data_IF_537536145727
#
_entry.id   IF_537536145727
#
_cell.length_a   1.000
_cell.length_b   1.000
_cell.length_c   1.000
_cell.angle_alpha   90.00
_cell.angle_beta   90.00
_cell.angle_gamma   90.00
#
_symmetry.space_group_name_H-M   'P 1'
#
loop_
_entity.id
_entity.type
_entity.pdbx_description
1 polymer ?
#
# COMPACT_ATOMS: atom_id res chain seq x y z
N UNK A 1 -5.26 -21.35 43.70
CA UNK A 1 -5.12 -20.96 42.29
C UNK A 1 -6.38 -20.16 42.35
N UNK A 2 -5.83 -18.74 42.32
CA UNK A 2 -7.28 -17.98 42.16
C UNK A 2 -7.76 -17.56 41.01
N UNK A 3 -9.26 -18.01 40.80
CA UNK A 3 -9.89 -18.30 39.57
C UNK A 3 -9.83 -16.52 39.18
N UNK A 4 -9.46 -16.22 38.34
CA UNK A 4 -9.14 -14.94 38.08
C UNK A 4 -10.81 -14.89 37.22
N UNK A 5 -11.75 -14.25 37.40
CA UNK A 5 -12.89 -13.85 36.49
C UNK A 5 -12.70 -13.61 35.26
N UNK A 6 -13.04 -14.04 34.58
CA UNK A 6 -13.23 -13.51 33.50
C UNK A 6 -13.63 -12.28 33.13
N UNK A 7 -14.76 -12.16 33.56
CA UNK A 7 -15.02 -10.48 33.37
C UNK A 7 -14.74 -9.52 34.40
N UNK A 8 -13.62 -9.44 35.12
CA UNK A 8 -12.71 -8.92 35.68
C UNK A 8 -11.27 -8.82 35.08
N UNK A 9 -10.95 -9.71 34.06
CA UNK A 9 -9.95 -9.85 33.51
C UNK A 9 -10.46 -8.78 32.25
N UNK A 10 -11.61 -9.25 31.26
CA UNK A 10 -11.75 -8.40 30.16
C UNK A 10 -11.86 -7.21 30.98
N UNK A 11 -12.94 -6.74 31.33
CA UNK A 11 -12.76 -5.37 31.98
C UNK A 11 -11.41 -4.89 32.53
N UNK A 12 -10.41 -5.22 33.20
CA UNK A 12 -9.59 -4.41 33.36
C UNK A 12 -8.17 -4.19 32.33
N UNK A 13 -8.75 -5.62 31.39
CA UNK A 13 -7.61 -5.49 29.78
C UNK A 13 -8.19 -4.14 29.13
N UNK A 14 -10.06 -4.27 28.74
CA UNK A 14 -10.26 -3.07 27.77
C UNK A 14 -9.78 -1.41 28.88
N UNK A 15 -9.38 -1.29 30.04
CA UNK A 15 -9.11 -0.06 30.61
C UNK A 15 -7.97 0.20 30.06
N UNK A 16 -7.26 -0.70 30.63
CA UNK A 16 -5.80 -0.76 30.19
C UNK A 16 -5.24 -0.27 28.63
N UNK A 17 -6.19 -1.30 27.94
CA UNK A 17 -5.61 -1.15 26.28
C UNK A 17 -6.71 0.31 25.58
N UNK A 18 -8.08 0.44 26.39
CA UNK A 18 -8.09 2.15 26.29
C UNK A 18 -7.10 3.09 27.09
N UNK A 19 -6.35 3.10 27.73
CA UNK A 19 -5.44 3.65 28.09
C UNK A 19 -4.27 4.05 27.53
N UNK A 20 -3.90 2.63 26.93
CA UNK A 20 -2.63 3.05 26.23
C UNK A 20 -2.70 3.14 24.56
N UNK A 21 -4.27 3.15 24.06
CA UNK A 21 -4.37 4.03 23.13
C UNK A 21 -4.66 5.13 23.11
N UNK A 22 -5.12 5.53 23.91
CA UNK A 22 -5.20 7.01 24.02
C UNK A 22 -3.72 7.81 23.90
N UNK A 23 -2.98 7.44 24.81
CA UNK A 23 -1.76 7.94 24.89
C UNK A 23 -0.85 8.03 23.52
N UNK A 24 -1.13 6.87 22.61
CA UNK A 24 -0.29 6.74 21.49
C UNK A 24 -1.26 7.85 20.51
N UNK A 25 -2.58 7.83 20.65
CA UNK A 25 -3.33 8.71 19.96
C UNK A 25 -3.39 10.02 19.99
N UNK A 26 -3.02 10.93 21.19
CA UNK A 26 -2.23 12.09 21.75
C UNK A 26 -1.45 12.40 21.23
N UNK A 27 -0.23 11.53 20.73
CA UNK A 27 0.99 11.80 19.59
C UNK A 27 0.92 11.81 18.10
N UNK A 28 0.11 11.29 17.74
CA UNK A 28 0.25 11.03 16.19
C UNK A 28 -1.13 12.15 15.63
N UNK A 29 -0.33 13.30 15.46
CA UNK A 29 -0.57 14.32 14.62
C UNK A 29 -1.66 13.86 13.45
N UNK A 30 -1.48 13.20 12.74
CA UNK A 30 -2.31 12.24 11.38
C UNK A 30 -3.42 11.72 12.09
N UNK A 31 -3.65 11.07 13.15
CA UNK A 31 -4.96 10.72 13.29
C UNK A 31 -5.54 11.82 14.08
N UNK A 32 -5.39 12.86 14.68
CA UNK A 32 -6.13 14.08 15.06
C UNK A 32 -6.66 14.40 13.81
N UNK A 33 -6.16 14.52 12.80
CA UNK A 33 -6.87 14.99 11.38
C UNK A 33 -7.79 14.03 10.80
N UNK A 34 -8.40 13.09 11.34
CA UNK A 34 -9.04 12.25 11.03
C UNK A 34 -9.00 12.17 9.85
N UNK A 35 -7.27 12.36 8.96
CA UNK A 35 -7.27 11.63 7.44
C UNK A 35 -8.04 10.51 6.87
N UNK A 36 -8.78 10.85 6.24
CA UNK A 36 -9.89 9.92 5.05
C UNK A 36 -8.44 8.98 4.50
N UNK A 37 -9.01 7.89 3.34
CA UNK A 37 -8.05 7.00 2.48
C UNK A 37 -7.33 7.85 1.59
N UNK A 38 -7.58 8.94 1.16
CA UNK A 38 -7.30 9.98 -0.18
C UNK A 38 -6.47 10.90 0.91
N UNK A 39 -6.65 11.55 1.79
CA UNK A 39 -5.78 11.74 2.88
C UNK A 39 -4.11 11.49 2.87
N UNK A 40 -4.40 10.02 3.30
CA UNK A 40 -3.38 9.13 3.65
C UNK A 40 -2.68 8.73 1.76
N UNK A 41 -2.92 8.79 0.95
CA UNK A 41 -2.43 8.49 -0.14
C UNK A 41 -1.74 9.60 -0.77
N UNK A 42 -2.46 10.85 -1.16
CA UNK A 42 -1.99 11.87 -0.80
C UNK A 42 -0.51 12.64 0.49
N UNK A 43 -0.72 11.93 1.43
CA UNK A 43 0.55 12.27 2.22
C UNK A 43 2.05 11.21 1.57
N UNK A 44 1.64 10.32 1.63
CA UNK A 44 2.10 8.83 0.79
C UNK A 44 3.13 9.51 -0.59
N UNK A 45 2.25 10.32 -1.10
CA UNK A 45 2.75 10.90 -2.54
C UNK A 45 3.39 11.60 -2.42
N UNK A 46 3.44 12.54 -1.45
CA UNK A 46 4.14 13.76 -1.40
C UNK A 46 5.00 13.30 -0.56
N UNK A 47 5.38 12.46 0.10
CA UNK A 47 6.98 11.94 0.94
C UNK A 47 7.73 10.80 -0.47
N UNK A 48 6.73 9.90 -1.55
CA UNK A 48 7.86 9.55 -2.56
C UNK A 48 7.72 10.61 -3.81
N UNK A 49 7.51 11.54 -4.00
CA UNK A 49 7.90 12.22 -4.69
C UNK A 49 9.29 13.35 -4.20
N UNK A 50 9.26 13.55 -2.97
CA UNK A 50 10.49 14.39 -2.68
C UNK A 50 11.51 13.76 -3.71
N UNK A 51 12.21 15.17 -3.75
CA UNK A 51 13.21 14.45 -4.77
C UNK A 51 14.45 15.73 -4.41
N UNK A 52 15.43 15.69 -4.48
CA UNK A 52 16.91 16.00 -4.55
C UNK A 52 18.03 16.23 -5.58
N UNK A 53 18.04 17.29 -6.25
CA UNK A 53 18.46 17.38 -7.86
C UNK A 53 17.73 16.69 -8.96
N UNK A 54 16.78 16.25 -8.94
CA UNK A 54 15.92 15.29 -9.97
C UNK A 54 16.16 13.83 -8.98
N UNK A 55 16.47 13.71 -8.10
CA UNK A 55 16.86 12.09 -7.39
C UNK A 55 15.30 11.96 -6.35
N UNK A 56 14.59 11.06 -6.99
CA UNK A 56 13.53 10.62 -5.74
C UNK A 56 13.79 9.58 -4.87
N UNK A 57 14.85 10.10 -3.65
CA UNK A 57 15.13 9.29 -2.80
C UNK A 57 14.30 8.82 -2.05
N UNK A 58 13.36 8.67 -1.25
CA UNK A 58 11.96 7.90 -0.98
C UNK A 58 11.64 6.75 -1.94
N UNK A 59 11.33 7.24 -2.88
CA UNK A 59 10.88 6.20 -4.45
C UNK A 59 12.31 5.10 -4.60
N UNK A 60 13.14 5.15 -3.99
CA UNK A 60 13.96 4.17 -4.08
C UNK A 60 14.33 3.57 -3.19
N UNK A 61 13.94 4.18 -1.89
CA UNK A 61 13.73 3.41 -0.76
C UNK A 61 12.70 2.22 -0.52
N UNK A 62 12.13 3.18 -1.03
CA UNK A 62 10.48 2.52 -1.04
C UNK A 62 10.18 1.41 -2.01
N UNK A 63 11.31 1.08 -3.24
CA UNK A 63 11.30 0.39 -4.18
C UNK A 63 12.26 -1.13 -3.90
N UNK A 64 13.07 -0.84 -2.65
CA UNK A 64 13.82 -1.36 -2.37
C UNK A 64 13.26 -2.59 -1.43
N UNK A 65 12.64 -1.33 -0.03
CA UNK A 65 11.54 -1.93 1.06
C UNK A 65 10.71 -2.95 -0.05
N UNK A 66 9.71 -2.83 -0.88
CA UNK A 66 9.13 -3.81 -2.08
C UNK A 66 9.79 -4.98 -1.98
N UNK A 67 11.29 -4.76 -2.91
CA UNK A 67 12.00 -5.69 -3.12
C UNK A 67 12.32 -6.56 -1.68
N UNK A 68 12.55 -6.35 -1.06
CA UNK A 68 12.59 -7.49 0.18
C UNK A 68 12.08 -7.62 0.78
N UNK A 69 10.55 -7.67 0.43
CA UNK A 69 9.50 -8.57 0.45
C UNK A 69 8.64 -9.37 -0.54
N UNK A 70 9.30 -9.24 -1.54
CA UNK A 70 8.88 -10.30 -2.65
C UNK A 70 10.00 -10.04 -3.80
N UNK A 71 10.86 -10.80 -4.27
CA UNK A 71 12.28 -10.51 -5.33
C UNK A 71 11.39 -10.43 -6.50
N UNK A 72 10.47 -10.36 -7.13
CA UNK A 72 9.78 -9.60 -8.44
C UNK A 72 9.59 -8.40 -8.24
N UNK A 73 9.80 -7.87 -7.24
CA UNK A 73 9.89 -6.51 -7.12
C UNK A 73 11.39 -5.91 -7.72
N UNK A 74 12.38 -6.66 -7.15
CA UNK A 74 13.70 -6.30 -7.61
C UNK A 74 14.19 -6.25 -9.17
N UNK A 75 12.97 -6.95 -9.99
CA UNK A 75 12.80 -6.71 -11.46
C UNK A 75 12.26 -5.29 -11.69
N UNK A 76 11.49 -4.12 -11.42
CA UNK A 76 11.26 -2.75 -11.30
C UNK A 76 12.32 -2.75 -12.18
N UNK A 77 12.22 -1.57 -12.94
CA UNK A 77 13.66 -0.64 -13.93
C UNK A 77 13.85 0.25 -12.43
N UNK A 78 15.02 1.12 -12.68
CA UNK A 78 15.34 2.45 -11.54
C UNK A 78 14.21 3.13 -11.21
N UNK A 79 13.84 3.58 -10.14
CA UNK A 79 12.93 4.54 -9.75
C UNK A 79 12.98 5.69 -9.41
N UNK A 80 14.69 5.70 -9.50
CA UNK A 80 14.97 7.09 -9.00
C UNK A 80 14.67 8.14 -10.13
N UNK A 81 13.92 7.96 -11.08
CA UNK A 81 13.95 8.66 -12.60
C UNK A 81 12.31 8.03 -12.70
N UNK A 82 11.38 8.34 -11.99
CA UNK A 82 9.98 8.33 -12.69
C UNK A 82 9.37 8.95 -13.27
N UNK A 83 8.97 9.14 -14.41
CA UNK A 83 8.04 9.73 -15.04
C UNK A 83 6.76 10.83 -14.58
N UNK A 84 6.11 9.82 -13.64
CA UNK A 84 4.67 9.79 -13.02
C UNK A 84 4.46 9.56 -11.83
N UNK A 85 3.90 10.36 -10.98
CA UNK A 85 3.31 10.01 -10.11
C UNK A 85 1.89 10.51 -10.12
N UNK A 86 0.76 10.19 -10.02
CA UNK A 86 -0.53 10.61 -10.06
C UNK A 86 -1.78 10.25 -8.93
N UNK A 87 -2.08 10.99 -8.12
CA UNK A 87 -3.41 10.77 -7.08
C UNK A 87 -4.76 10.70 -7.80
N UNK A 88 -5.53 9.24 -7.30
CA UNK A 88 -6.73 9.17 -8.01
C UNK A 88 -6.78 9.23 -9.33
N UNK A 89 -6.16 8.56 -10.20
CA UNK A 89 -5.76 7.96 -11.65
C UNK A 89 -7.13 8.03 -12.30
N UNK A 90 -7.97 8.67 -13.14
CA UNK A 90 -9.25 7.98 -13.74
C UNK A 90 -9.20 6.75 -14.52
N UNK A 91 -10.12 5.93 -15.00
CA UNK A 91 -10.34 5.33 -15.15
C UNK A 91 -11.64 5.32 -16.38
N UNK A 92 -11.64 4.65 -17.60
CA UNK A 92 -12.77 5.19 -18.22
C UNK A 92 -14.08 4.55 -17.95
N UNK A 93 -14.58 3.45 -17.02
CA UNK A 93 -15.57 3.18 -16.39
C UNK A 93 -15.93 3.99 -14.78
N UNK A 94 -15.22 5.24 -14.84
CA UNK A 94 -15.57 6.12 -14.19
C UNK A 94 -14.63 5.24 -12.17
N UNK A 95 -14.00 4.75 -12.25
CA UNK A 95 -13.24 4.25 -10.92
C UNK A 95 -11.86 5.65 -11.41
N UNK A 96 -11.39 5.12 -9.93
CA UNK A 96 -10.15 5.86 -9.65
C UNK A 96 -8.78 5.24 -9.02
N UNK A 97 -7.72 5.10 -9.58
CA UNK A 97 -6.69 4.57 -8.52
C UNK A 97 -6.00 5.33 -7.94
N UNK A 98 -6.09 4.70 -6.35
CA UNK A 98 -5.76 5.84 -5.70
C UNK A 98 -4.14 6.19 -5.54
N UNK A 99 -3.28 5.58 -5.94
CA UNK A 99 -2.06 6.00 -6.52
C UNK A 99 -1.07 5.24 -7.71
N UNK A 100 -0.81 5.96 -8.35
CA UNK A 100 -0.31 5.53 -9.93
C UNK A 100 1.15 5.85 -10.13
N UNK A 101 1.68 5.17 -10.12
CA UNK A 101 3.54 5.68 -10.53
C UNK A 101 3.71 4.60 -11.41
N UNK A 102 4.01 5.40 -12.54
CA UNK A 102 4.91 5.02 -14.28
C UNK A 102 6.37 5.69 -14.37
N UNK A 103 6.87 4.98 -14.92
CA UNK A 103 8.61 5.20 -15.31
C UNK A 103 8.56 5.03 -16.73
N UNK A 104 8.93 5.74 -17.77
CA UNK A 104 8.35 6.08 -19.19
C UNK A 104 7.94 5.02 -19.64
N UNK A 105 6.83 4.27 -19.61
CA UNK A 105 6.27 3.28 -20.14
C UNK A 105 7.36 1.74 -19.82
N UNK A 106 8.15 1.60 -18.70
CA UNK A 106 9.34 0.42 -19.09
C UNK A 106 8.43 -0.26 -17.23
N UNK A 107 7.77 0.10 -16.99
CA UNK A 107 6.89 -0.15 -15.87
C UNK A 107 5.98 0.65 -15.00
N UNK A 108 4.22 -0.12 -14.55
CA UNK A 108 3.47 0.67 -13.50
C UNK A 108 3.52 0.14 -12.48
N UNK A 109 3.62 0.64 -11.16
CA UNK A 109 2.95 0.53 -9.97
C UNK A 109 1.50 1.00 -9.96
N UNK A 110 0.09 0.06 -9.48
CA UNK A 110 -0.76 0.32 -9.45
C UNK A 110 -0.84 0.42 -7.74
N UNK A 111 -1.41 1.23 -7.05
CA UNK A 111 -1.43 1.03 -5.07
C UNK A 111 -2.61 1.57 -5.06
N UNK A 112 -3.72 0.42 -4.41
CA UNK A 112 -4.80 0.37 -4.05
C UNK A 112 -4.98 0.63 -2.38
N UNK A 113 -4.99 1.72 -1.81
CA UNK A 113 -4.82 1.88 0.19
C UNK A 113 -6.43 1.46 0.43
N UNK A 114 -6.48 0.94 1.14
CA UNK A 114 -7.31 0.27 2.22
C UNK A 114 -7.53 0.36 3.29
N UNK A 115 -6.42 2.09 3.56
CA UNK A 115 -6.24 2.07 5.46
C UNK A 115 -7.43 2.04 6.37
N UNK A 116 -8.78 2.72 6.26
CA UNK A 116 -9.69 2.79 6.48
C UNK A 116 -11.08 1.88 6.23
N UNK A 117 -10.77 0.61 5.75
CA UNK A 117 -11.02 -0.74 5.86
C UNK A 117 -12.71 -0.44 4.47
N UNK A 118 -12.40 0.13 3.52
CA UNK A 118 -13.04 0.13 2.16
C UNK A 118 -13.09 -0.87 1.89
N UNK A 119 -14.75 -1.03 1.38
CA UNK A 119 -15.05 -2.56 0.85
C UNK A 119 -14.30 -2.57 -0.36
N UNK A 120 -14.26 -4.10 -0.82
CA UNK A 120 -14.04 -4.02 -2.21
C UNK A 120 -14.73 -4.07 -3.29
N UNK A 121 -14.37 -3.35 -4.36
CA UNK A 121 -15.16 -3.13 -5.25
C UNK A 121 -15.25 -4.46 -6.48
N UNK A 122 -16.58 -4.32 -7.40
CA UNK A 122 -16.27 -5.59 -8.19
C UNK A 122 -15.65 -5.02 -9.19
N UNK A 123 -14.40 -6.79 -9.22
CA UNK A 123 -13.38 -6.45 -10.50
C UNK A 123 -12.27 -5.06 -10.30
N UNK A 124 -12.34 -4.17 -9.45
CA UNK A 124 -11.63 -3.10 -8.68
C UNK A 124 -9.86 -2.96 -9.36
N UNK A 125 -9.49 -4.01 -8.83
CA UNK A 125 -8.24 -4.96 -9.23
C UNK A 125 -7.98 -4.64 -10.62
N UNK A 126 -8.53 -5.78 -11.52
CA UNK A 126 -9.00 -6.68 -12.73
C UNK A 126 -9.03 -5.19 -13.29
N UNK A 127 -9.60 -4.05 -13.51
CA UNK A 127 -10.00 -3.45 -14.04
C UNK A 127 -9.00 -2.37 -14.42
N UNK A 128 -8.10 -1.76 -13.10
CA UNK A 128 -6.99 -1.07 -13.23
C UNK A 128 -5.79 -1.89 -13.97
N UNK A 129 -5.65 -3.16 -13.59
CA UNK A 129 -4.30 -4.02 -14.38
C UNK A 129 -5.13 -3.51 -15.60
N UNK A 130 -6.10 -4.01 -16.18
CA UNK A 130 -6.81 -4.36 -18.06
C UNK A 130 -6.60 -2.72 -18.38
N UNK A 131 -6.53 -1.63 -17.93
CA UNK A 131 -6.64 -0.65 -18.57
C UNK A 131 -5.61 -0.05 -18.58
N UNK A 132 -4.36 -0.01 -17.31
CA UNK A 132 -3.11 -0.06 -17.55
C UNK A 132 -2.50 -0.57 -18.79
N UNK A 133 -2.64 -1.84 -19.02
CA UNK A 133 -1.93 -2.73 -19.87
C UNK A 133 -2.21 -1.80 -21.35
N UNK A 134 -3.46 -1.77 -21.59
CA UNK A 134 -4.01 -0.95 -22.85
C UNK A 134 -3.54 0.07 -23.09
N UNK A 135 -3.74 1.29 -21.68
CA UNK A 135 -3.33 2.82 -21.98
C UNK A 135 -1.88 3.28 -22.51
N UNK A 136 -0.63 1.73 -21.75
CA UNK A 136 0.70 2.39 -21.86
C UNK A 136 1.57 1.59 -22.60
N UNK A 137 0.23 0.62 -23.18
CA UNK A 137 1.45 -0.98 -24.55
C UNK A 137 2.30 -1.69 -22.92
N UNK A 138 2.11 -1.39 -21.81
CA UNK A 138 3.27 -2.34 -20.79
C UNK A 138 2.71 -3.58 -20.63
N UNK A 139 3.59 -5.02 -21.26
CA UNK A 139 3.22 -6.35 -20.96
C UNK A 139 2.65 -6.65 -19.83
N UNK A 140 2.37 -7.67 -19.16
CA UNK A 140 2.15 -8.10 -18.29
C UNK A 140 2.77 -8.20 -17.33
N UNK A 141 4.36 -8.80 -17.20
CA UNK A 141 5.58 -8.48 -16.56
C UNK A 141 5.73 -7.43 -16.22
N UNK A 142 5.66 -6.47 -16.93
CA UNK A 142 5.81 -4.79 -16.29
C UNK A 142 4.87 -4.19 -15.43
N UNK A 143 3.77 -4.74 -15.35
CA UNK A 143 2.70 -3.73 -14.09
C UNK A 143 2.60 -4.79 -12.71
N UNK A 144 2.74 -3.74 -11.40
CA UNK A 144 2.89 -4.31 -10.39
C UNK A 144 1.88 -3.53 -9.66
N UNK A 145 1.04 -4.55 -8.79
CA UNK A 145 0.17 -4.12 -7.82
C UNK A 145 0.42 -4.28 -6.69
N UNK A 146 0.28 -2.95 -5.50
CA UNK A 146 0.64 -2.90 -4.34
C UNK A 146 -0.81 -2.83 -3.81
N UNK A 147 -1.23 -3.74 -2.73
CA UNK A 147 -2.21 -3.63 -2.12
C UNK A 147 -2.31 -3.04 -0.61
N UNK A 148 -2.47 -2.16 0.09
CA UNK A 148 -2.05 -0.93 1.18
C UNK A 148 -3.18 -1.43 1.98
N UNK A 149 -2.52 -1.98 3.53
CA UNK A 149 -4.23 -1.82 4.32
C UNK A 149 -3.42 -0.86 6.01
N UNK A 150 -4.40 -1.19 7.08
CA UNK A 150 -3.79 -0.44 7.94
C UNK A 150 -2.77 -1.62 8.65
N UNK A 151 -2.94 -2.95 8.98
CA UNK A 151 -2.15 -3.94 9.58
C UNK A 151 -2.54 -5.14 9.19
N UNK A 152 -2.48 -5.26 7.65
CA UNK A 152 -2.61 -6.72 7.38
C UNK A 152 -3.49 -7.58 7.87
N UNK A 153 -4.56 -7.15 8.30
CA UNK A 153 -6.13 -7.80 8.78
C UNK A 153 -6.86 -8.03 7.43
N UNK A 154 -7.11 -7.32 6.51
CA UNK A 154 -7.94 -7.52 5.50
C UNK A 154 -6.70 -7.69 4.22
N UNK A 155 -7.64 -8.92 3.84
CA UNK A 155 -6.88 -9.23 2.81
C UNK A 155 -8.50 -8.78 1.23
N UNK A 156 -7.74 -9.12 0.30
CA UNK A 156 -8.68 -8.40 -0.63
C UNK A 156 -9.02 -9.64 -1.55
N UNK A 157 -10.56 -9.47 -1.41
CA UNK A 157 -11.47 -10.11 -2.18
C UNK A 157 -11.11 -11.19 -3.37
N UNK A 158 -11.59 -12.02 -3.69
CA UNK A 158 -11.82 -12.67 -5.34
C UNK A 158 -12.77 -12.04 -6.20
N UNK A 159 -14.13 -10.88 -5.23
CA UNK A 159 -14.74 -10.22 -5.51
C UNK A 159 -14.06 -9.04 -6.81
N UNK A 160 -12.86 -8.43 -6.59
CA UNK A 160 -12.19 -7.09 -7.21
C UNK A 160 -10.78 -7.52 -7.64
N UNK A 161 -10.34 -9.07 -7.11
CA UNK A 161 -9.39 -9.16 -7.64
C UNK A 161 -9.27 -10.95 -8.12
N UNK A 162 -9.83 -11.12 -9.40
CA UNK A 162 -9.62 -12.61 -10.06
C UNK A 162 -8.83 -12.63 -10.81
N UNK A 163 -8.94 -11.80 -11.92
CA UNK A 163 -8.45 -12.58 -13.84
C UNK A 163 -6.79 -12.11 -13.83
N UNK A 164 -6.49 -10.62 -12.80
CA UNK A 164 -5.01 -10.28 -13.20
C UNK A 164 -4.30 -11.28 -12.23
N UNK A 165 -4.81 -11.78 -10.86
CA UNK A 165 -3.79 -12.60 -10.19
C UNK A 165 -2.95 -14.00 -11.39
N UNK A 166 -3.43 -14.43 -12.16
CA UNK A 166 -2.28 -15.35 -12.77
C UNK A 166 -1.45 -14.44 -13.60
N UNK A 167 -1.69 -13.03 -14.37
CA UNK A 167 -0.92 -12.08 -15.39
C UNK A 167 0.05 -11.88 -14.17
N UNK A 168 -0.54 -11.44 -12.64
CA UNK A 168 0.67 -10.81 -11.82
C UNK A 168 1.52 -12.10 -11.57
N UNK A 169 1.45 -13.40 -11.37
CA UNK A 169 2.28 -14.45 -11.05
C UNK A 169 1.72 -15.13 -9.65
N UNK A 170 0.17 -14.49 -9.11
CA UNK A 170 -0.19 -14.81 -8.09
C UNK A 170 -0.85 -16.02 -7.69
N UNK A 171 0.15 -16.96 -6.88
CA UNK A 171 -0.35 -18.11 -6.62
C UNK A 171 -0.97 -18.52 -5.14
N UNK A 172 -0.29 -17.78 -4.06
CA UNK A 172 -0.79 -17.78 -2.74
C UNK A 172 -0.04 -16.39 -1.58
N UNK A 173 -0.61 -16.75 -0.39
CA UNK A 173 0.02 -16.14 0.09
C UNK A 173 1.22 -15.85 0.56
N UNK A 174 2.08 -16.70 0.01
CA UNK A 174 3.50 -16.75 0.24
C UNK A 174 4.39 -16.53 -1.24
N UNK A 175 3.40 -16.58 -2.22
CA UNK A 175 4.57 -16.64 -3.86
C UNK A 175 2.78 -15.51 -4.08
N UNK A 176 3.26 -14.60 -3.38
CA UNK A 176 2.34 -13.31 -4.47
C UNK A 176 2.42 -12.54 -5.77
N UNK A 177 3.68 -12.95 -6.13
CA UNK A 177 4.08 -12.25 -7.27
C UNK A 177 4.34 -11.36 -7.47
N UNK A 178 3.73 -10.72 -8.54
CA UNK A 178 3.92 -9.05 -8.66
C UNK A 178 2.63 -8.09 -8.15
N UNK A 179 1.62 -8.51 -7.43
CA UNK A 179 0.68 -8.58 -6.15
C UNK A 179 1.42 -8.19 -5.22
N UNK A 180 1.25 -7.37 -4.08
CA UNK A 180 1.85 -7.28 -2.81
C UNK A 180 0.80 -6.79 -1.86
N UNK A 181 0.29 -7.71 -0.90
CA UNK A 181 -0.20 -7.34 0.01
C UNK A 181 0.97 -6.69 1.37
N UNK A 182 0.48 -5.42 1.10
CA UNK A 182 1.49 -4.29 2.25
C UNK A 182 0.41 -3.92 3.58
N UNK A 183 1.14 -3.07 4.49
CA UNK A 183 0.55 -2.33 5.05
C UNK A 183 0.74 -1.47 6.22
N UNK A 184 0.58 -0.37 6.69
CA UNK A 184 1.13 0.64 7.42
C UNK A 184 1.96 0.52 8.62
N UNK A 185 1.27 -0.61 9.77
CA UNK A 185 1.60 -0.74 10.58
C UNK A 185 3.23 -1.34 10.72
N UNK A 186 3.26 -2.52 9.82
CA UNK A 186 4.28 -3.33 9.52
C UNK A 186 5.38 -2.94 8.50
N UNK A 187 4.77 -2.40 7.87
CA UNK A 187 5.58 -1.90 6.20
C UNK A 187 5.84 -0.20 6.34
N UNK A 188 5.17 0.62 6.48
CA UNK A 188 4.51 1.77 5.66
C UNK A 188 5.74 2.79 7.19
N UNK A 189 5.24 2.53 7.95
CA UNK A 189 5.87 2.84 9.44
C UNK A 189 7.12 2.58 9.63
N UNK A 190 7.53 1.79 9.73
CA UNK A 190 8.87 0.65 10.24
C UNK A 190 9.93 1.74 8.89
N UNK A 191 9.60 1.38 7.41
CA UNK A 191 10.39 1.88 6.09
C UNK A 191 10.68 3.71 6.42
N UNK A 192 9.42 4.24 6.80
CA UNK A 192 9.62 5.42 6.70
C UNK A 192 10.99 6.09 7.73
N UNK A 193 10.73 5.65 9.05
CA UNK A 193 11.69 5.39 10.16
C UNK A 193 13.01 5.06 9.99
N UNK A 194 13.98 4.34 8.90
CA UNK A 194 14.62 3.43 8.53
C UNK A 194 15.00 4.41 7.26
N UNK A 195 14.04 4.98 6.48
CA UNK A 195 14.31 6.04 5.55
C UNK A 195 14.95 7.57 5.93
N UNK A 196 14.48 7.54 7.20
CA UNK A 196 13.89 8.93 7.26
C UNK A 196 15.67 9.00 8.09
N UNK A 197 16.62 7.94 8.57
CA UNK A 197 17.84 8.13 9.03
C UNK A 197 18.46 7.62 7.96
N UNK A 198 18.25 7.40 6.79
CA UNK A 198 18.96 6.44 5.65
C UNK A 198 19.55 7.44 4.81
N UNK A 199 18.55 9.01 4.57
CA UNK A 199 18.87 10.01 3.05
C UNK A 199 18.68 11.23 4.20
#
# INVERSE_FOLDING_TARGET
>A
MEVINLSDFVKSYSIKYDEERRKLQRCNVIEQLHANENAHSRILVDILNYSINGEYLFMVSFKQMLANKCSDFEKMADLSKMSEIQLEKPLKNGRRIDIYIENYSQYAVIIENKVNWAPDQPNQIDDYFSQISEDTHLEDDEIFIVYLTRDGNKVVSEYSFNKAKEKVGYKSKKETGRYLPINFKEDIIPWLQDAYYSI
#
